data_IF_484116081939
#
_entry.id   IF_484116081939
#
_cell.length_a   1.000
_cell.length_b   1.000
_cell.length_c   1.000
_cell.angle_alpha   90.00
_cell.angle_beta   90.00
_cell.angle_gamma   90.00
#
_symmetry.space_group_name_H-M   'P 1'
#
loop_
_entity.id
_entity.type
_entity.pdbx_description
1 polymer ?
#
# COMPACT_ATOMS: atom_id res chain seq x y z
N UNK A 1 50.60 -16.17 -46.78
CA UNK A 1 50.73 -17.90 -46.68
C UNK A 1 49.25 -17.80 -45.59
N UNK A 2 48.30 -18.88 -46.01
CA UNK A 2 47.54 -19.79 -45.79
C UNK A 2 47.41 -19.78 -44.33
N UNK A 3 46.27 -20.12 -44.23
CA UNK A 3 45.07 -21.37 -43.32
C UNK A 3 45.45 -21.60 -41.96
N UNK A 4 44.50 -21.82 -41.29
CA UNK A 4 43.36 -22.34 -41.14
C UNK A 4 42.45 -22.91 -39.92
N UNK A 5 41.61 -22.44 -39.18
CA UNK A 5 40.23 -23.00 -40.22
C UNK A 5 39.13 -23.18 -39.00
N UNK A 6 38.11 -23.05 -39.33
CA UNK A 6 36.72 -23.06 -38.24
C UNK A 6 36.50 -23.69 -37.48
N UNK A 7 35.68 -23.70 -36.77
CA UNK A 7 34.65 -24.39 -35.92
C UNK A 7 33.65 -23.99 -35.42
N UNK A 8 32.16 -23.75 -35.86
CA UNK A 8 30.99 -23.02 -35.13
C UNK A 8 30.30 -23.96 -34.25
N UNK A 9 30.02 -23.52 -33.29
CA UNK A 9 28.80 -23.51 -32.49
C UNK A 9 28.12 -22.54 -32.26
N UNK A 10 26.52 -22.30 -32.59
CA UNK A 10 25.75 -21.72 -32.35
C UNK A 10 25.33 -21.93 -31.05
N UNK A 11 24.73 -20.73 -30.33
CA UNK A 11 23.77 -21.25 -29.47
C UNK A 11 23.51 -20.14 -28.51
N UNK A 12 22.49 -18.99 -28.30
CA UNK A 12 21.65 -18.13 -27.60
C UNK A 12 22.77 -16.75 -26.96
N UNK A 13 22.60 -16.14 -27.31
CA UNK A 13 22.64 -14.65 -26.89
C UNK A 13 20.96 -13.94 -26.26
N UNK A 14 21.05 -13.69 -25.10
CA UNK A 14 20.03 -13.34 -24.96
C UNK A 14 20.88 -11.92 -23.26
N UNK A 15 20.88 -10.94 -24.01
CA UNK A 15 21.32 -10.03 -23.72
C UNK A 15 20.30 -9.11 -23.00
N UNK A 16 19.80 -8.96 -21.77
CA UNK A 16 19.32 -7.23 -22.06
C UNK A 16 19.45 -6.75 -20.99
N UNK A 17 19.71 -5.48 -21.06
CA UNK A 17 20.86 -4.45 -20.05
C UNK A 17 20.23 -4.00 -18.57
N UNK A 18 21.01 -4.07 -17.60
CA UNK A 18 21.06 -3.80 -16.20
C UNK A 18 21.05 -4.62 -15.21
N UNK A 19 21.79 -6.21 -15.36
CA UNK A 19 22.31 -6.60 -14.14
C UNK A 19 24.18 -6.62 -14.06
N UNK A 20 24.30 -5.32 -13.53
CA UNK A 20 25.03 -5.27 -12.43
C UNK A 20 25.71 -4.26 -11.19
N UNK A 21 24.40 -3.19 -11.64
CA UNK A 21 24.40 -2.19 -10.28
C UNK A 21 23.45 -2.42 -9.12
N UNK A 22 22.08 -3.05 -9.25
CA UNK A 22 21.40 -2.97 -8.51
C UNK A 22 21.68 -4.18 -7.37
N UNK A 23 22.67 -5.04 -7.32
CA UNK A 23 23.23 -5.63 -6.42
C UNK A 23 23.84 -5.28 -5.33
N UNK A 24 24.37 -3.79 -5.17
CA UNK A 24 24.78 -3.46 -4.02
C UNK A 24 24.47 -2.63 -3.53
N UNK A 25 22.62 -1.75 -3.44
CA UNK A 25 21.95 -1.66 -2.50
C UNK A 25 21.09 -2.45 -1.64
N UNK A 26 21.43 -2.79 -0.69
CA UNK A 26 21.01 -2.84 1.14
C UNK A 26 20.55 -4.15 0.85
N UNK A 27 20.36 -4.95 0.41
CA UNK A 27 19.31 -6.15 0.56
C UNK A 27 19.58 -7.34 1.16
N UNK A 28 21.20 -7.55 1.84
CA UNK A 28 21.81 -8.08 1.79
C UNK A 28 22.00 -8.05 3.76
N UNK A 29 21.46 -7.37 4.33
CA UNK A 29 21.72 -7.50 5.98
C UNK A 29 20.32 -7.75 6.47
N UNK A 30 20.77 -8.22 7.23
CA UNK A 30 19.46 -9.27 8.20
C UNK A 30 18.51 -7.93 8.79
N UNK A 31 17.90 -7.99 8.23
CA UNK A 31 16.54 -7.23 8.83
C UNK A 31 16.18 -8.05 10.62
N UNK A 32 16.38 -6.66 11.16
CA UNK A 32 16.35 -7.10 12.28
C UNK A 32 15.13 -7.01 13.40
N UNK A 33 13.91 -7.01 12.79
CA UNK A 33 12.84 -6.61 13.36
C UNK A 33 12.65 -5.18 14.54
N UNK A 34 13.62 -4.64 14.38
CA UNK A 34 13.51 -3.43 15.07
C UNK A 34 12.63 -2.22 14.67
N UNK A 35 12.61 -1.60 15.29
CA UNK A 35 11.86 -0.25 15.40
C UNK A 35 12.59 0.99 15.86
N UNK A 36 12.81 2.27 14.87
CA UNK A 36 12.88 3.54 15.10
C UNK A 36 11.57 4.17 15.14
N UNK A 37 11.81 5.41 16.44
CA UNK A 37 11.03 6.31 15.97
C UNK A 37 11.05 7.79 15.31
N UNK A 38 10.48 8.29 14.41
CA UNK A 38 10.30 9.20 13.76
C UNK A 38 9.38 10.35 14.51
N UNK A 39 9.48 11.50 15.16
CA UNK A 39 8.62 12.22 15.91
C UNK A 39 7.38 11.64 16.45
N UNK A 40 7.92 10.51 17.36
CA UNK A 40 6.84 9.84 18.46
C UNK A 40 6.77 8.49 17.53
N UNK A 41 6.24 8.47 16.36
CA UNK A 41 6.01 7.07 15.67
C UNK A 41 6.67 6.36 15.24
N UNK A 42 6.54 4.83 15.38
CA UNK A 42 7.44 3.79 15.38
C UNK A 42 8.05 3.35 13.88
N UNK A 43 8.93 3.24 13.45
CA UNK A 43 9.00 2.46 12.07
C UNK A 43 9.84 1.51 12.14
N UNK A 44 9.74 0.15 11.00
CA UNK A 44 10.88 -0.54 10.54
C UNK A 44 11.83 -0.63 10.10
N UNK A 45 12.95 -0.81 11.00
CA UNK A 45 14.37 -0.36 10.70
C UNK A 45 14.65 -1.52 9.68
N UNK A 46 15.55 -0.82 8.38
CA UNK A 46 16.10 -1.48 6.95
C UNK A 46 15.04 -0.88 5.69
N UNK A 47 13.96 -0.84 6.15
CA UNK A 47 13.19 -0.37 5.08
C UNK A 47 12.52 1.08 5.00
N UNK A 48 12.39 1.70 6.14
CA UNK A 48 12.29 2.89 6.43
C UNK A 48 13.95 3.61 6.71
N UNK A 49 14.01 4.96 6.72
CA UNK A 49 15.02 6.06 7.47
C UNK A 49 14.14 7.02 8.18
N UNK A 50 14.60 7.75 9.42
CA UNK A 50 14.42 9.14 9.19
C UNK A 50 14.59 9.82 8.02
N UNK A 51 15.58 10.13 7.13
CA UNK A 51 15.75 10.64 6.29
C UNK A 51 14.59 10.21 5.08
N UNK A 52 14.51 9.33 4.81
CA UNK A 52 13.20 8.72 3.62
C UNK A 52 11.62 9.58 4.37
N UNK A 53 11.53 9.39 5.38
CA UNK A 53 10.16 10.25 5.97
C UNK A 53 10.46 11.52 5.91
N UNK A 54 11.48 11.83 6.28
CA UNK A 54 11.32 13.46 6.01
C UNK A 54 11.78 13.83 4.80
N UNK A 55 12.15 13.61 3.54
CA UNK A 55 11.70 13.50 2.64
C UNK A 55 10.76 13.82 1.91
N UNK A 56 9.66 12.77 2.39
CA UNK A 56 8.02 12.70 2.13
C UNK A 56 7.45 14.00 2.31
N UNK A 57 7.76 14.87 4.26
CA UNK A 57 7.71 15.80 4.17
C UNK A 57 7.72 17.13 3.57
N UNK A 58 8.81 17.24 2.65
CA UNK A 58 9.07 18.15 1.66
C UNK A 58 9.09 17.50 0.05
N UNK A 59 8.54 16.45 0.02
CA UNK A 59 8.30 16.33 -1.10
C UNK A 59 7.39 17.04 -2.11
N UNK A 60 8.03 16.93 -3.94
CA UNK A 60 7.15 17.91 -4.40
C UNK A 60 5.99 16.82 -5.24
N UNK A 61 4.86 17.83 -4.94
CA UNK A 61 3.48 16.93 -4.91
C UNK A 61 2.64 17.82 -6.39
N UNK A 62 2.62 16.59 -7.58
CA UNK A 62 2.45 17.86 -8.52
C UNK A 62 0.30 16.85 -8.59
N UNK A 63 0.10 18.07 -9.28
CA UNK A 63 -1.22 18.24 -9.86
C UNK A 63 -2.35 16.93 -10.12
N UNK A 64 -1.33 16.12 -10.51
CA UNK A 64 -1.90 14.51 -11.54
C UNK A 64 -1.63 13.78 -10.59
N UNK A 65 -0.83 13.77 -9.16
CA UNK A 65 -0.54 12.54 -8.45
C UNK A 65 -1.38 12.43 -7.91
N UNK A 66 -1.40 10.72 -7.71
CA UNK A 66 -2.62 9.56 -7.04
C UNK A 66 -1.85 9.28 -5.92
N UNK A 67 -2.45 9.34 -4.66
CA UNK A 67 -1.66 9.18 -3.54
C UNK A 67 -2.96 7.97 -2.99
N UNK A 68 -2.59 6.79 -2.59
CA UNK A 68 -3.21 5.44 -1.59
C UNK A 68 -2.70 5.53 -0.62
N UNK A 69 -3.81 6.10 0.29
CA UNK A 69 -3.28 6.30 2.03
C UNK A 69 -4.01 5.14 2.49
N UNK A 70 -3.32 4.45 3.66
CA UNK A 70 -3.96 3.52 4.39
C UNK A 70 -3.14 3.28 5.85
N UNK A 71 -4.00 2.89 6.81
CA UNK A 71 -3.47 2.30 7.80
C UNK A 71 -2.61 0.89 7.10
N UNK A 72 -1.83 0.17 7.36
CA UNK A 72 -0.88 -1.09 7.45
C UNK A 72 -2.05 -2.22 7.18
N UNK A 73 -2.01 -3.14 6.44
CA UNK A 73 -3.05 -4.59 6.43
C UNK A 73 -4.36 -3.90 6.41
N UNK A 74 -5.10 -2.56 5.84
CA UNK A 74 -6.50 -2.38 5.38
C UNK A 74 -6.65 -2.25 4.27
N UNK A 75 -5.40 -3.03 2.87
CA UNK A 75 -6.31 -3.53 1.96
C UNK A 75 -5.40 -2.57 0.61
N UNK A 76 -4.37 -2.09 0.90
CA UNK A 76 -3.93 -0.90 0.10
C UNK A 76 -3.23 -2.26 -1.24
N UNK A 77 -3.54 -3.13 -1.38
CA UNK A 77 -2.62 -4.21 -2.48
C UNK A 77 -3.94 -3.81 -3.51
N UNK A 78 -5.07 -4.03 -2.96
CA UNK A 78 -6.55 -4.20 -3.57
C UNK A 78 -6.36 -2.60 -4.26
N UNK A 79 -6.14 -1.60 -3.75
CA UNK A 79 -6.36 -0.26 -4.21
C UNK A 79 -5.25 0.02 -4.96
N UNK A 80 -4.05 -0.07 -4.82
CA UNK A 80 -3.16 -0.28 -5.64
C UNK A 80 -3.28 -1.27 -7.23
N UNK A 81 -4.28 -2.31 -7.32
CA UNK A 81 -4.59 -3.51 -8.43
C UNK A 81 -5.68 -2.26 -9.03
N UNK A 82 -6.26 -2.25 -8.43
CA UNK A 82 -7.88 -1.32 -8.86
C UNK A 82 -7.64 -0.43 -9.65
N UNK A 83 -6.47 0.90 -9.03
CA UNK A 83 -6.41 1.69 -9.42
C UNK A 83 -5.26 1.48 -10.86
N UNK A 84 -4.29 0.63 -10.55
CA UNK A 84 -3.06 0.03 -12.23
C UNK A 84 -4.19 -0.07 -13.02
N UNK A 85 -5.11 -0.88 -12.89
CA UNK A 85 -6.28 -1.45 -13.88
C UNK A 85 -7.51 -0.04 -14.08
N UNK A 86 -7.75 0.88 -13.49
CA UNK A 86 -8.55 1.95 -14.30
C UNK A 86 -7.33 3.34 -14.83
N UNK A 87 -6.46 3.00 -14.57
CA UNK A 87 -5.49 3.83 -15.32
C UNK A 87 -4.70 3.11 -16.44
N UNK A 88 -5.33 2.04 -16.77
CA UNK A 88 -4.78 0.93 -18.01
C UNK A 88 -6.13 1.15 -19.17
N UNK A 89 -6.98 1.68 -18.63
CA UNK A 89 -8.41 1.05 -19.28
C UNK A 89 -9.02 -0.58 -19.03
N UNK A 90 -8.50 -0.94 -18.00
CA UNK A 90 -9.02 -2.55 -17.35
C UNK A 90 -7.89 -3.29 -18.46
N UNK A 91 -6.97 -2.79 -19.00
CA UNK A 91 -5.70 -3.45 -19.80
C UNK A 91 -5.05 -4.48 -18.52
N UNK A 92 -4.76 -5.51 -18.42
CA UNK A 92 -4.14 -6.64 -16.93
C UNK A 92 -2.43 -6.34 -17.85
N UNK A 93 -2.15 -5.68 -18.87
CA UNK A 93 -0.47 -6.43 -19.08
C UNK A 93 0.07 -5.28 -17.74
N UNK A 94 0.10 -4.03 -17.58
CA UNK A 94 0.93 -3.60 -16.60
C UNK A 94 0.53 -4.41 -15.20
N UNK A 95 -0.66 -4.97 -14.52
CA UNK A 95 -0.34 -5.70 -13.64
C UNK A 95 0.34 -6.54 -13.91
N UNK A 96 0.49 -7.34 -14.75
CA UNK A 96 1.14 -8.59 -15.51
C UNK A 96 2.73 -8.49 -15.58
N UNK A 97 2.96 -7.80 -15.94
CA UNK A 97 4.38 -7.28 -16.17
C UNK A 97 5.06 -6.59 -15.39
N UNK A 98 4.68 -5.70 -14.23
CA UNK A 98 5.49 -5.46 -13.87
C UNK A 98 4.63 -4.80 -11.99
N UNK A 99 5.62 -5.31 -10.87
CA UNK A 99 5.94 -5.54 -9.73
C UNK A 99 4.53 -4.73 -8.91
N UNK A 100 4.14 -5.06 -8.02
CA UNK A 100 3.00 -3.95 -7.51
C UNK A 100 3.80 -2.84 -6.71
N UNK A 101 5.05 -2.80 -5.92
CA UNK A 101 5.44 -1.90 -5.81
C UNK A 101 6.10 -1.10 -6.48
N UNK A 102 6.41 -1.48 -7.68
CA UNK A 102 7.16 -0.79 -8.91
C UNK A 102 5.80 0.29 -9.77
N UNK A 103 4.87 -0.40 -9.11
CA UNK A 103 3.19 0.28 -9.79
C UNK A 103 2.88 1.58 -9.42
N UNK A 104 3.08 1.38 -7.81
CA UNK A 104 2.50 2.00 -6.48
C UNK A 104 3.95 2.79 -5.96
N UNK A 105 5.02 2.56 -5.93
CA UNK A 105 5.84 2.64 -4.60
C UNK A 105 5.78 3.85 -3.70
N UNK A 106 6.36 2.96 -2.56
CA UNK A 106 5.40 4.01 -1.00
C UNK A 106 6.68 4.92 -1.12
N UNK A 107 5.59 6.50 -0.78
CA UNK A 107 6.50 7.41 -0.47
C UNK A 107 7.73 7.37 0.81
N UNK A 108 7.35 6.78 2.23
CA UNK A 108 8.35 6.81 2.81
C UNK A 108 9.35 5.81 2.91
N UNK A 109 9.25 4.61 1.79
CA UNK A 109 10.25 3.82 2.20
C UNK A 109 11.74 4.79 1.65
N UNK A 110 13.03 4.05 1.74
CA UNK A 110 14.16 4.32 1.66
C UNK A 110 14.15 4.35 0.04
N UNK A 111 13.85 3.12 -0.73
CA UNK A 111 14.19 3.06 -2.19
C UNK A 111 12.04 3.25 -2.96
N UNK A 112 12.08 4.77 -2.08
CA UNK A 112 10.50 5.52 -2.15
C UNK A 112 10.32 6.06 -3.78
N UNK A 113 8.67 6.34 -3.74
CA UNK A 113 8.39 6.99 -4.50
C UNK A 113 9.36 8.55 -4.87
N UNK A 114 9.61 9.24 -3.96
CA UNK A 114 10.55 10.25 -4.34
C UNK A 114 11.85 10.32 -4.74
N UNK A 115 11.84 8.72 -4.18
CA UNK A 115 13.51 8.84 -4.68
C UNK A 115 13.76 8.06 -6.35
N UNK A 116 12.70 7.92 -7.10
CA UNK A 116 13.03 7.61 -8.50
C UNK A 116 13.00 8.85 -9.44
N UNK A 117 13.59 9.15 -10.63
CA UNK A 117 13.96 9.80 -11.43
C UNK A 117 12.99 9.60 -12.28
N UNK A 118 12.14 10.83 -12.58
CA UNK A 118 11.35 11.11 -13.83
C UNK A 118 10.39 9.91 -14.17
N UNK A 119 9.47 9.16 -13.00
CA UNK A 119 7.99 8.45 -13.02
C UNK A 119 7.44 9.03 -14.28
N UNK A 120 6.45 7.47 -14.86
CA UNK A 120 5.59 8.16 -15.68
C UNK A 120 4.47 8.60 -15.24
N UNK A 121 4.02 9.78 -16.04
CA UNK A 121 2.49 10.03 -15.51
C UNK A 121 1.27 9.62 -15.74
N UNK A 122 0.29 9.79 -15.28
CA UNK A 122 0.08 10.40 -13.14
C UNK A 122 0.98 9.51 -12.69
N UNK A 123 1.64 9.91 -11.81
CA UNK A 123 2.16 8.91 -10.88
C UNK A 123 1.36 8.15 -9.65
N UNK A 124 1.22 7.30 -9.49
CA UNK A 124 0.23 6.82 -8.61
C UNK A 124 1.25 6.08 -7.53
N UNK A 125 1.09 6.51 -5.83
CA UNK A 125 2.11 6.07 -4.74
C UNK A 125 1.44 5.48 -4.37
N UNK A 126 1.80 5.02 -2.91
CA UNK A 126 1.22 4.59 -1.71
C UNK A 126 1.65 5.43 -0.74
N UNK A 127 1.01 5.27 0.27
CA UNK A 127 1.87 6.06 2.08
C UNK A 127 0.69 4.97 2.89
N UNK A 128 1.64 4.58 3.82
CA UNK A 128 1.10 4.16 5.60
C UNK A 128 1.65 5.81 6.71
N UNK A 129 2.00 6.46 5.82
CA UNK A 129 1.96 7.68 6.68
C UNK A 129 1.04 8.40 7.22
N UNK A 130 1.19 9.11 8.82
CA UNK A 130 0.19 9.67 9.37
C UNK A 130 0.15 10.99 8.52
N UNK A 131 -1.34 11.60 8.90
CA UNK A 131 -1.68 13.18 8.07
C UNK A 131 -0.84 14.23 8.78
N UNK A 132 -0.06 13.80 9.43
CA UNK A 132 0.77 14.96 10.72
C UNK A 132 2.12 15.11 10.04
N UNK A 133 2.67 13.73 9.17
CA UNK A 133 3.94 13.03 8.27
C UNK A 133 4.00 13.16 7.27
N UNK A 134 2.53 13.47 6.29
CA UNK A 134 2.24 13.14 5.12
C UNK A 134 3.03 14.51 4.32
N UNK A 135 3.55 14.56 2.77
CA UNK A 135 3.52 15.74 1.90
C UNK A 135 3.08 16.82 2.50
N UNK A 136 4.05 17.96 2.90
CA UNK A 136 2.70 19.25 3.40
C UNK A 136 2.31 20.03 2.01
N UNK A 137 2.95 19.76 0.46
CA UNK A 137 2.69 19.88 -0.88
C UNK A 137 1.45 19.90 -1.06
N UNK A 138 1.33 18.34 -0.76
CA UNK A 138 -0.35 17.85 -0.96
C UNK A 138 -1.39 19.07 -0.40
N UNK A 139 -1.37 19.19 1.07
CA UNK A 139 -2.76 19.96 1.16
C UNK A 139 -2.63 21.50 0.11
N UNK A 140 -1.90 22.00 -0.65
CA UNK A 140 -1.54 23.14 -1.42
C UNK A 140 -1.44 22.71 -3.15
N UNK A 141 -1.96 21.74 -3.49
CA UNK A 141 -2.10 20.63 -4.97
C UNK A 141 -3.49 20.42 -5.16
N UNK A 142 -3.17 20.00 -6.02
CA UNK A 142 -4.91 19.23 -6.67
C UNK A 142 -4.84 17.82 -6.85
N UNK A 143 -3.42 17.31 -6.60
CA UNK A 143 -3.14 16.15 -6.35
C UNK A 143 -4.60 15.15 -5.42
N UNK A 144 -4.91 14.02 -5.90
CA UNK A 144 -5.99 13.37 -5.11
C UNK A 144 -5.29 11.72 -4.32
N UNK A 145 -6.37 11.93 -3.31
CA UNK A 145 -5.85 11.11 -2.06
C UNK A 145 -7.10 10.53 -2.01
N UNK A 146 -6.83 8.82 -2.16
CA UNK A 146 -7.67 7.61 -1.88
C UNK A 146 -7.29 6.78 -0.06
N UNK A 147 -8.01 7.56 0.32
CA UNK A 147 -7.89 6.55 1.94
C UNK A 147 -8.65 5.93 2.26
N UNK A 148 -7.91 4.29 2.32
CA UNK A 148 -8.35 3.04 1.96
C UNK A 148 -8.25 2.74 4.01
N UNK A 149 -9.79 2.50 4.81
CA UNK A 149 -9.70 2.27 6.30
C UNK A 149 -9.98 0.59 5.88
N UNK A 150 -10.36 -0.27 6.99
CA UNK A 150 -10.71 -1.26 6.99
C UNK A 150 -11.23 -1.29 8.96
N UNK A 151 -12.02 -2.47 9.30
CA UNK A 151 -12.53 -3.12 10.64
C UNK A 151 -11.30 -3.06 11.35
N UNK A 152 -10.92 -2.48 12.54
CA UNK A 152 -9.47 -2.34 13.26
C UNK A 152 -9.62 -4.13 13.13
N UNK A 153 -10.65 -5.29 14.27
CA UNK A 153 -10.45 -6.23 13.94
C UNK A 153 -9.86 -7.05 13.19
N UNK A 154 -10.10 -6.78 12.09
CA UNK A 154 -9.84 -7.41 11.15
C UNK A 154 -7.74 -7.42 10.45
N UNK A 155 -8.02 -5.76 10.57
CA UNK A 155 -6.75 -5.09 10.58
C UNK A 155 -5.53 -6.11 11.79
N UNK A 156 -6.09 -6.17 12.93
CA UNK A 156 -4.90 -6.91 13.79
C UNK A 156 -4.40 -8.72 13.55
N UNK A 157 -6.08 -8.88 13.49
CA UNK A 157 -6.01 -10.23 12.89
C UNK A 157 -4.54 -10.64 11.44
N UNK A 158 -4.97 -9.58 10.41
CA UNK A 158 -3.84 -9.89 9.26
C UNK A 158 -2.64 -9.39 9.93
N UNK A 159 -2.41 -8.32 10.30
CA UNK A 159 -0.66 -7.69 10.80
C UNK A 159 -0.48 -8.53 11.48
N UNK A 160 -0.90 -9.35 12.84
CA UNK A 160 -0.50 -10.25 13.12
C UNK A 160 0.17 -12.04 12.74
N UNK A 161 -0.25 -12.35 11.97
CA UNK A 161 -0.21 -13.52 10.89
C UNK A 161 1.04 -12.60 9.46
N UNK A 162 0.78 -11.40 9.60
CA UNK A 162 1.80 -10.74 8.28
C UNK A 162 3.35 -10.48 8.89
N UNK A 163 3.05 -10.56 10.61
CA UNK A 163 4.26 -10.12 11.15
C UNK A 163 4.91 -11.65 11.30
N UNK A 164 4.48 -12.86 11.39
CA UNK A 164 5.04 -13.83 11.36
C UNK A 164 5.91 -13.84 10.28
N UNK A 165 6.20 -13.81 8.62
CA UNK A 165 6.14 -13.88 8.09
C UNK A 165 7.16 -12.66 7.46
N UNK A 166 6.85 -11.45 7.76
CA UNK A 166 7.40 -10.29 7.46
C UNK A 166 8.72 -9.85 8.28
N UNK A 167 10.14 -10.35 7.75
CA UNK A 167 11.18 -9.99 8.49
C UNK A 167 11.54 -8.59 8.76
N UNK A 168 11.34 -7.63 8.13
CA UNK A 168 10.94 -5.91 9.55
C UNK A 168 10.64 -5.53 10.12
N UNK A 169 9.75 -6.89 10.66
CA UNK A 169 8.99 -7.14 11.57
C UNK A 169 9.28 -7.36 12.78
N UNK A 170 8.92 -7.28 14.19
CA UNK A 170 9.53 -8.46 15.40
C UNK A 170 8.32 -9.37 15.18
N UNK A 171 8.62 -10.94 15.73
CA UNK A 171 7.66 -11.29 16.01
C UNK A 171 6.63 -10.95 16.92
N UNK A 172 5.39 -11.50 16.65
CA UNK A 172 4.58 -10.72 17.09
C UNK A 172 3.80 -11.51 18.85
N UNK A 173 4.51 -12.28 18.95
CA UNK A 173 4.67 -13.23 20.31
C UNK A 173 2.44 -13.95 19.86
N UNK A 174 2.45 -14.07 21.70
CA UNK A 174 0.90 -14.39 21.76
C UNK A 174 -0.25 -13.54 21.19
N UNK A 175 -1.08 -13.95 20.78
CA UNK A 175 -2.80 -13.11 19.85
C UNK A 175 -2.73 -12.04 21.37
N UNK A 176 -2.32 -12.36 22.30
CA UNK A 176 -3.19 -11.09 23.53
C UNK A 176 -2.37 -10.40 23.73
N UNK A 177 -0.76 -10.63 23.75
CA UNK A 177 0.07 -9.65 23.73
C UNK A 177 -0.02 -8.41 22.56
N UNK A 178 0.06 -8.90 21.41
CA UNK A 178 -0.02 -8.75 20.41
C UNK A 178 -1.35 -7.53 20.48
N UNK A 179 -2.47 -8.08 20.64
CA UNK A 179 -3.72 -6.96 20.44
C UNK A 179 -3.79 -6.18 21.48
N UNK A 180 -2.79 -6.43 22.68
CA UNK A 180 -2.57 -5.56 23.74
C UNK A 180 -1.52 -4.14 23.67
N UNK A 181 -0.81 -4.76 22.77
CA UNK A 181 0.32 -3.62 22.18
C UNK A 181 0.08 -2.67 20.85
N UNK A 182 -1.18 -3.69 20.14
CA UNK A 182 -1.90 -2.39 19.17
C UNK A 182 -2.92 -1.97 19.14
N UNK A 183 -3.93 -2.02 20.47
CA UNK A 183 -4.78 -0.89 21.58
C UNK A 183 -3.75 0.21 22.16
N UNK A 184 -2.26 -0.55 22.52
CA UNK A 184 -1.68 0.90 23.05
C UNK A 184 -0.98 1.59 22.05
N UNK A 185 -1.10 1.05 20.61
CA UNK A 185 -0.44 2.07 19.43
C UNK A 185 1.24 1.49 19.08
N UNK A 186 1.59 0.23 20.00
CA UNK A 186 2.95 0.37 20.43
C UNK A 186 3.19 -0.74 18.80
N UNK A 187 3.71 -0.13 18.39
CA UNK A 187 4.31 -0.73 16.72
C UNK A 187 3.94 -0.01 15.81
N UNK A 188 3.04 0.17 15.46
CA UNK A 188 2.40 0.83 14.17
C UNK A 188 1.34 1.69 14.37
N UNK A 189 1.16 3.29 14.99
CA UNK A 189 0.60 3.97 15.75
C UNK A 189 0.00 4.80 15.20
N UNK A 190 -1.20 4.38 14.76
CA UNK A 190 -2.68 5.54 14.66
C UNK A 190 -4.16 4.97 14.80
N UNK A 191 -4.17 4.99 16.24
CA UNK A 191 -5.42 4.46 16.96
C UNK A 191 -6.07 5.50 17.56
N UNK A 192 -7.07 6.43 16.86
CA UNK A 192 -8.08 6.60 16.84
C UNK A 192 -9.26 7.12 15.73
N UNK A 193 -10.26 6.07 15.94
CA UNK A 193 -11.46 5.98 15.22
C UNK A 193 -12.11 6.27 13.75
N UNK A 194 -11.22 5.32 13.23
CA UNK A 194 -12.04 4.92 11.90
C UNK A 194 -13.38 3.82 12.52
N UNK A 195 -14.26 4.67 11.71
CA UNK A 195 -15.59 3.64 12.05
C UNK A 195 -15.66 2.81 9.93
N UNK A 196 -15.79 1.57 10.15
CA UNK A 196 -16.09 0.80 8.97
C UNK A 196 -17.55 1.01 8.56
N UNK A 197 -17.61 1.26 7.11
CA UNK A 197 -18.35 1.63 6.46
C UNK A 197 -18.56 0.13 5.48
N UNK A 198 -20.00 -0.52 4.89
CA UNK A 198 -19.73 -1.50 3.91
C UNK A 198 -19.46 -0.74 2.38
N UNK A 199 -19.07 -1.65 1.77
CA UNK A 199 -18.69 -1.01 0.32
C UNK A 199 -19.03 -2.21 -0.77
N UNK A 200 -19.89 -2.13 -1.63
CA UNK A 200 -20.82 -2.36 -3.08
C UNK A 200 -19.22 -2.03 -3.85
N UNK A 201 -18.73 -3.02 -4.29
CA UNK A 201 -17.74 -2.91 -5.52
C UNK A 201 -17.92 -2.66 -6.30
N UNK A 202 -18.89 -2.58 -7.17
CA UNK A 202 -19.12 -2.21 -8.46
C UNK A 202 -19.22 -0.74 -8.50
N UNK A 203 -20.29 -0.40 -7.48
CA UNK A 203 -20.40 0.74 -7.42
C UNK A 203 -19.62 2.19 -7.05
N UNK A 204 -18.49 1.54 -6.00
CA UNK A 204 -17.03 1.98 -5.31
C UNK A 204 -16.98 2.14 -6.52
N UNK A 205 -16.41 1.42 -7.54
CA UNK A 205 -15.63 1.17 -8.64
C UNK A 205 -15.83 2.74 -9.69
N UNK A 206 -17.48 2.98 -9.49
CA UNK A 206 -18.11 3.86 -10.41
C UNK A 206 -17.41 5.60 -9.78
N UNK A 207 -17.22 5.26 -8.45
CA UNK A 207 -17.16 6.19 -7.39
C UNK A 207 -15.94 6.92 -7.89
N UNK A 208 -14.98 6.21 -7.49
CA UNK A 208 -13.85 5.80 -8.10
C UNK A 208 -13.12 6.41 -9.03
N UNK A 209 -13.64 5.86 -10.38
CA UNK A 209 -13.34 6.20 -11.82
C UNK A 209 -14.01 7.99 -12.17
N UNK A 210 -15.26 8.39 -11.32
CA UNK A 210 -15.27 9.36 -11.40
C UNK A 210 -14.56 11.04 -10.57
N UNK A 211 -14.41 9.79 -9.52
CA UNK A 211 -13.42 10.87 -8.47
C UNK A 211 -11.80 11.41 -9.29
N UNK A 212 -11.21 10.48 -10.20
CA UNK A 212 -9.95 10.58 -11.13
C UNK A 212 -10.40 11.29 -12.53
N UNK A 213 -11.67 11.03 -12.67
CA UNK A 213 -11.59 11.94 -13.73
C UNK A 213 -11.95 10.58 -15.20
N UNK A 214 -11.94 9.93 -14.55
CA UNK A 214 -11.80 8.37 -16.08
C UNK A 214 -12.70 7.15 -15.82
N UNK A 215 -14.08 8.02 -16.50
CA UNK A 215 -14.88 7.35 -16.57
C UNK A 215 -14.53 5.87 -17.72
N UNK A 216 -14.93 4.57 -17.21
CA UNK A 216 -14.74 3.31 -17.41
C UNK A 216 -16.08 2.68 -18.72
N UNK A 217 -15.67 2.37 -19.56
CA UNK A 217 -16.88 1.20 -20.45
C UNK A 217 -17.15 0.27 -19.70
N UNK A 218 -18.56 -0.59 -19.80
CA UNK A 218 -19.42 -1.64 -19.22
C UNK A 218 -17.95 -2.58 -19.16
N UNK A 219 -17.41 -3.13 -20.33
CA UNK A 219 -15.95 -4.12 -20.60
C UNK A 219 -14.78 -3.95 -19.52
N UNK A 220 -14.57 -2.41 -19.40
CA UNK A 220 -13.38 -2.16 -18.74
C UNK A 220 -13.47 -2.37 -17.68
N UNK A 221 -14.52 -2.30 -16.95
CA UNK A 221 -15.23 -2.18 -15.37
C UNK A 221 -15.02 -3.22 -15.17
N UNK A 222 -15.85 -4.19 -16.10
CA UNK A 222 -15.39 -6.20 -15.42
C UNK A 222 -14.26 -6.72 -15.73
N UNK A 223 -13.29 -5.86 -16.74
CA UNK A 223 -12.09 -6.47 -16.71
C UNK A 223 -11.27 -5.99 -15.37
N UNK A 224 -11.47 -4.40 -14.63
CA UNK A 224 -10.84 -4.17 -12.98
C UNK A 224 -11.98 -5.22 -12.30
N UNK A 225 -13.09 -5.53 -12.11
CA UNK A 225 -13.33 -6.23 -11.62
C UNK A 225 -12.81 -7.99 -11.10
N UNK A 226 -12.84 -8.29 -12.34
CA UNK A 226 -12.05 -9.35 -12.30
C UNK A 226 -10.60 -9.60 -12.18
N UNK A 227 -9.67 -8.77 -12.39
CA UNK A 227 -8.87 -8.64 -12.34
C UNK A 227 -7.73 -8.24 -11.09
N UNK A 228 -8.89 -7.46 -9.89
CA UNK A 228 -8.57 -7.30 -9.12
C UNK A 228 -9.35 -7.86 -7.56
N UNK A 229 -9.81 -9.29 -8.10
CA UNK A 229 -10.50 -10.21 -7.37
C UNK A 229 -9.55 -10.88 -6.37
N UNK A 230 -9.68 -11.52 -5.46
CA UNK A 230 -8.93 -12.28 -4.40
C UNK A 230 -7.90 -12.65 -5.10
N UNK A 231 -8.86 -13.70 -5.92
CA UNK A 231 -7.96 -15.38 -6.52
C UNK A 231 -7.16 -14.61 -7.46
N UNK A 232 -7.71 -13.99 -8.42
CA UNK A 232 -7.10 -13.53 -9.81
C UNK A 232 -5.63 -12.89 -8.97
N UNK A 233 -5.90 -11.77 -8.40
CA UNK A 233 -4.51 -10.83 -7.71
C UNK A 233 -3.69 -12.15 -6.82
N UNK A 234 -3.83 -13.55 -6.31
CA UNK A 234 -3.38 -13.62 -5.42
C UNK A 234 -2.52 -15.35 -6.47
N UNK A 235 -3.09 -15.41 -7.44
CA UNK A 235 -2.52 -15.91 -8.97
C UNK A 235 -1.88 -15.05 -9.67
N UNK A 236 -1.39 -13.96 -9.41
CA UNK A 236 -0.48 -13.19 -10.37
C UNK A 236 0.97 -12.45 -9.12
N UNK A 237 1.75 -13.48 -10.09
CA UNK A 237 3.25 -13.07 -9.53
C UNK A 237 3.75 -11.55 -8.97
N UNK A 238 3.25 -10.46 -10.06
CA UNK A 238 3.53 -9.28 -9.61
C UNK A 238 2.54 -9.10 -9.19
N UNK A 239 1.55 -9.08 -7.90
CA UNK A 239 0.67 -8.78 -7.36
C UNK A 239 0.54 -9.27 -5.84
N UNK A 240 1.05 -10.82 -6.06
CA UNK A 240 1.23 -11.73 -4.37
C UNK A 240 2.32 -11.77 -4.00
N UNK A 241 3.54 -10.36 -4.37
CA UNK A 241 4.45 -11.06 -3.62
C UNK A 241 5.81 -11.83 -3.63
N UNK A 242 4.95 -12.71 -4.48
CA UNK A 242 6.08 -13.82 -4.58
C UNK A 242 7.67 -13.74 -4.96
N UNK A 243 7.32 -12.64 -5.28
CA UNK A 243 9.09 -12.27 -6.05
C UNK A 243 9.97 -11.56 -5.45
N UNK A 244 9.51 -11.42 -3.88
CA UNK A 244 9.89 -10.53 -2.89
C UNK A 244 11.30 -11.93 -2.72
N UNK A 245 12.44 -11.58 -2.17
CA UNK A 245 13.75 -12.60 -1.45
C UNK A 245 12.75 -12.95 -0.07
N UNK A 246 12.95 -14.26 0.47
CA UNK A 246 12.90 -14.75 1.66
C UNK A 246 13.07 -13.99 3.11
N UNK A 247 14.37 -13.08 2.61
CA UNK A 247 15.08 -12.32 3.98
C UNK A 247 14.00 -11.54 4.04
N UNK A 248 13.22 -10.71 3.33
CA UNK A 248 12.23 -10.17 3.77
C UNK A 248 10.57 -10.19 3.80
N UNK A 249 10.61 -10.91 2.77
CA UNK A 249 8.84 -11.77 2.97
C UNK A 249 9.29 -13.43 2.77
N UNK A 250 8.82 -14.12 4.52
CA UNK A 250 9.01 -15.59 4.05
C UNK A 250 7.47 -16.21 3.75
N UNK A 251 7.34 -16.50 2.73
CA UNK A 251 6.12 -17.04 2.04
C UNK A 251 6.47 -18.42 2.38
N UNK A 252 7.22 -18.80 2.27
CA UNK A 252 7.33 -20.62 3.02
C UNK A 252 6.61 -21.20 4.22
N UNK A 253 6.35 -20.17 4.60
CA UNK A 253 5.75 -20.10 6.15
C UNK A 253 4.39 -19.50 6.27
N UNK A 254 3.62 -19.17 5.34
CA UNK A 254 2.27 -17.97 5.38
C UNK A 254 2.52 -17.16 3.79
N UNK A 255 1.35 -16.99 3.31
CA UNK A 255 1.19 -16.08 2.25
C UNK A 255 0.98 -14.77 2.46
N UNK A 256 1.07 -13.68 1.87
CA UNK A 256 0.68 -11.86 1.51
C UNK A 256 -0.49 -11.84 1.80
N UNK A 257 -1.44 -12.62 0.69
CA UNK A 257 -2.61 -12.76 0.62
C UNK A 257 -3.46 -13.94 1.08
N UNK A 258 -3.21 -13.43 2.39
CA UNK A 258 -3.71 -14.54 3.53
C UNK A 258 -5.11 -15.29 2.74
N UNK A 259 -6.15 -14.58 3.35
CA UNK A 259 -7.87 -14.47 3.09
C UNK A 259 -8.59 -13.53 2.71
N UNK A 260 -9.04 -13.64 1.70
CA UNK A 260 -9.84 -12.36 1.00
C UNK A 260 -11.39 -11.86 1.59
N UNK A 261 -11.28 -12.57 2.52
CA UNK A 261 -12.93 -12.47 3.70
C UNK A 261 -12.64 -11.76 4.65
N UNK A 262 -13.21 -10.70 4.65
CA UNK A 262 -13.20 -10.33 6.28
C UNK A 262 -13.71 -11.13 7.38
N UNK A 263 -14.02 -10.69 8.55
CA UNK A 263 -14.53 -11.11 9.49
C UNK A 263 -14.00 -12.69 9.70
N UNK A 264 -12.40 -12.25 9.53
CA UNK A 264 -11.27 -13.50 10.24
C UNK A 264 -11.51 -13.62 12.20
N UNK A 265 -12.61 -14.12 12.31
CA UNK A 265 -12.34 -15.11 13.39
C UNK A 265 -11.54 -14.26 15.03
N UNK A 266 -12.32 -13.51 15.38
CA UNK A 266 -11.90 -13.19 17.02
C UNK A 266 -13.09 -14.34 17.51
N UNK A 267 -12.49 -15.18 17.69
CA UNK A 267 -13.91 -16.22 18.82
C UNK A 267 -14.73 -15.39 20.14
N UNK A 268 -15.90 -15.12 19.62
CA UNK A 268 -16.79 -15.00 20.66
C UNK A 268 -17.27 -15.92 21.19
N UNK A 269 -16.84 -16.17 22.54
CA UNK A 269 -17.78 -17.18 24.15
C UNK A 269 -18.96 -16.67 23.60
N UNK A 270 -19.78 -17.91 22.70
CA UNK A 270 -21.28 -17.62 23.36
C UNK A 270 -21.62 -18.80 23.86
N UNK A 271 -22.43 -18.25 25.65
CA UNK A 271 -22.80 -19.19 26.34
C UNK A 271 -23.72 -19.64 24.94
N UNK A 272 -23.96 -21.15 24.72
CA UNK A 272 -24.88 -21.94 24.89
C UNK A 272 -25.75 -21.51 23.15
N UNK A 273 -25.25 -22.91 22.29
CA UNK A 273 -26.41 -23.10 21.15
C UNK A 273 -25.78 -23.29 20.18
N UNK A 274 -25.94 -24.34 19.27
CA UNK A 274 -25.44 -24.57 17.81
C UNK A 274 -26.14 -24.12 16.91
N UNK A 275 -25.26 -23.03 16.52
CA UNK A 275 -25.62 -22.34 15.03
C UNK A 275 -24.69 -22.30 14.04
N UNK A 276 -24.90 -22.87 12.82
CA UNK A 276 -23.48 -22.88 11.92
C UNK A 276 -23.59 -21.73 11.40
N UNK A 277 -22.14 -20.96 11.88
CA UNK A 277 -21.52 -20.10 11.29
C UNK A 277 -20.72 -19.82 9.61
N UNK A 278 -21.90 -18.77 8.82
CA UNK A 278 -21.14 -18.48 8.02
C UNK A 278 -20.57 -16.81 8.16
N UNK A 279 -18.91 -16.91 7.66
CA UNK A 279 -18.58 -15.91 7.86
C UNK A 279 -19.07 -14.36 7.55
N UNK A 280 -18.82 -13.30 8.55
CA UNK A 280 -19.31 -12.18 7.68
C UNK A 280 -18.85 -11.26 6.58
N UNK A 281 -18.92 -11.05 5.16
CA UNK A 281 -18.02 -10.31 4.38
C UNK A 281 -17.30 -9.24 5.16
N UNK A 282 -16.31 -8.87 4.40
CA UNK A 282 -14.97 -7.84 4.96
C UNK A 282 -16.14 -6.29 4.93
N UNK A 283 -15.67 -5.75 5.77
CA UNK A 283 -16.26 -4.31 6.34
C UNK A 283 -14.73 -3.42 5.84
N UNK A 284 -15.03 -2.71 4.27
CA UNK A 284 -14.02 -2.02 4.32
C UNK A 284 -14.27 -0.39 3.67
N UNK A 285 -13.72 0.32 4.70
CA UNK A 285 -14.56 2.12 4.34
C UNK A 285 -13.00 2.68 3.10
N UNK A 286 -14.09 3.31 2.02
CA UNK A 286 -13.49 3.77 1.17
C UNK A 286 -13.67 5.72 1.02
N UNK A 287 -12.43 6.40 1.70
CA UNK A 287 -12.54 7.89 1.59
C UNK A 287 -11.55 8.28 0.04
N UNK A 288 -12.06 9.40 -0.34
CA UNK A 288 -11.47 9.57 -1.18
C UNK A 288 -11.30 11.41 -1.07
N UNK A 289 -10.37 11.84 -1.21
CA UNK A 289 -9.99 13.53 -0.77
C UNK A 289 -8.43 14.43 -1.89
N UNK A 290 -9.16 15.57 -2.12
CA UNK A 290 -8.52 16.32 -2.94
C UNK A 290 -8.67 17.65 -2.09
N UNK A 291 -7.64 18.09 -1.59
CA UNK A 291 -7.41 19.53 -1.26
C UNK A 291 -9.10 20.50 -1.91
N UNK A 292 -9.00 20.56 -3.07
CA UNK A 292 -10.14 21.39 -3.82
C UNK A 292 -11.66 21.21 -2.91
N UNK A 293 -11.79 20.05 -2.36
CA UNK A 293 -13.09 19.48 -2.25
C UNK A 293 -12.82 19.77 -0.38
N UNK A 294 -13.80 20.50 -0.03
CA UNK A 294 -13.96 20.92 1.50
C UNK A 294 -13.31 19.75 2.44
N UNK A 295 -12.80 20.53 3.47
CA UNK A 295 -12.22 19.42 4.92
C UNK A 295 -12.89 18.32 5.57
N UNK A 296 -13.78 17.95 4.75
CA UNK A 296 -15.14 16.90 5.42
C UNK A 296 -14.79 15.53 6.26
N UNK A 297 -13.10 15.13 6.17
CA UNK A 297 -12.86 14.21 6.47
C UNK A 297 -11.75 14.73 7.55
N UNK A 298 -11.09 15.63 7.68
CA UNK A 298 -10.47 15.82 9.07
C UNK A 298 -10.96 15.49 9.90
N UNK A 299 -10.52 14.54 11.18
CA UNK A 299 -11.39 14.60 12.48
C UNK A 299 -11.23 15.82 13.26
N UNK A 300 -12.88 16.24 14.24
CA UNK A 300 -12.67 17.34 14.78
C UNK A 300 -11.96 17.88 15.59
N UNK A 301 -10.82 17.54 15.83
CA UNK A 301 -9.80 17.40 16.83
C UNK A 301 -8.40 17.48 16.24
N UNK A 302 -8.04 18.14 15.26
CA UNK A 302 -6.88 18.65 15.27
C UNK A 302 -6.43 20.30 15.82
N UNK A 303 -5.91 20.28 17.16
CA UNK A 303 -5.69 22.04 17.83
C UNK A 303 -5.31 22.77 16.91
N UNK A 304 -6.02 24.14 17.10
CA UNK A 304 -6.33 25.33 16.13
C UNK A 304 -4.80 25.55 15.72
N UNK A 305 -3.68 25.08 15.54
CA UNK A 305 -2.67 25.75 15.39
C UNK A 305 -2.35 26.01 13.86
N UNK A 306 -3.36 25.59 13.00
CA UNK A 306 -3.15 25.47 11.51
C UNK A 306 -4.19 26.95 10.83
N UNK A 307 -4.65 27.74 11.72
CA UNK A 307 -5.38 29.10 11.26
C UNK A 307 -3.85 30.17 10.81
N UNK A 308 -3.28 30.10 9.42
CA UNK A 308 -2.76 31.13 9.07
C UNK A 308 -3.95 32.50 8.71
N UNK A 309 -3.49 32.97 10.09
CA UNK A 309 -4.32 34.45 9.79
C UNK A 309 -4.35 35.06 7.98
N UNK A 310 -5.42 35.55 8.11
CA UNK A 310 -5.59 36.23 6.69
C UNK A 310 -4.60 37.39 6.42
N UNK A 311 -3.92 37.98 5.70
CA UNK A 311 -3.06 38.65 5.58
C UNK A 311 -4.11 40.13 5.31
N UNK A 312 -3.77 41.34 6.26
CA UNK A 312 -4.64 42.44 6.41
C UNK A 312 -4.88 43.00 4.78
N UNK A 313 -5.48 43.66 4.55
CA UNK A 313 -5.91 44.18 2.95
C UNK A 313 -5.25 44.92 2.22
N UNK A 314 -5.35 44.87 1.25
CA UNK A 314 -4.73 46.27 0.08
C UNK A 314 -6.27 46.42 -0.38
N UNK A 315 -7.01 47.45 0.00
CA UNK A 315 -6.90 48.72 -0.81
C UNK A 315 -6.18 49.44 -1.06
#
# INVERSE_FOLDING_TARGET
QRNGQTQAMQGVEFRGPGGEEETRAGWGQKLSGEYFRYKGIPFPVGIYSPESIRMVENADVQDDDIFIITYPKSGTNWMIEILSLILKDGDPSWIRSVPIWKRAPWCEAILGAFSLSDPPRPRLMSSHLPIQLFAKAFFTSKAKAIYMGRNPRDVVVSLYHYSKIARQLKDPGTPDQFLQNFLKGEGEDWGRKIKGCRVDLRSSLQDICQFLGRPLGKEALDSVVAHSAFGAMKANAMSNFTLLPPSLLDQRHGAFLRKGAGGSGVPRREHGGSGKFLPPPPALTIGMSCPDLHPGWLPESLPQAAQCSPLPGTQ
#
